data_IF_698367503435
#
_entry.id   IF_698367503435
#
_cell.length_a   1.000
_cell.length_b   1.000
_cell.length_c   1.000
_cell.angle_alpha   90.00
_cell.angle_beta   90.00
_cell.angle_gamma   90.00
#
_symmetry.space_group_name_H-M   'P 1'
#
loop_
_entity.id
_entity.type
_entity.pdbx_description
1 polymer ?
#
# COMPACT_ATOMS: atom_id res chain seq x y z
N UNK A 1 5.07 -31.74 6.72
CA UNK A 1 5.72 -30.63 6.28
C UNK A 1 4.34 -29.41 6.36
N UNK A 2 5.55 -28.63 6.81
CA UNK A 2 4.66 -27.15 7.32
C UNK A 2 3.81 -26.66 6.21
N UNK A 3 3.14 -26.68 6.05
CA UNK A 3 2.19 -26.36 4.43
C UNK A 3 1.60 -24.87 4.26
N UNK A 4 2.17 -23.78 5.82
CA UNK A 4 1.81 -22.96 5.69
C UNK A 4 2.69 -21.65 4.32
N UNK A 5 1.71 -20.94 3.63
CA UNK A 5 2.56 -20.12 3.25
C UNK A 5 3.39 -18.75 4.10
N UNK A 6 4.82 -18.46 3.13
CA UNK A 6 5.77 -17.47 4.14
C UNK A 6 5.57 -16.02 3.09
N UNK A 7 4.68 -14.97 3.91
CA UNK A 7 4.53 -13.50 3.36
C UNK A 7 5.55 -12.76 3.97
N UNK A 8 6.25 -12.13 3.37
CA UNK A 8 6.95 -10.95 3.66
C UNK A 8 6.11 -9.78 3.70
N UNK A 9 5.75 -8.68 4.62
CA UNK A 9 5.55 -7.33 4.54
C UNK A 9 6.35 -6.33 4.82
N UNK A 10 6.16 -5.44 4.00
CA UNK A 10 7.23 -4.56 4.13
C UNK A 10 6.58 -3.00 5.02
N UNK A 11 6.77 -2.09 5.98
CA UNK A 11 6.03 -1.21 6.60
C UNK A 11 5.02 -1.33 7.41
N UNK A 12 5.16 -2.74 7.97
CA UNK A 12 3.84 -3.27 8.76
C UNK A 12 4.04 -2.81 10.11
N UNK A 13 4.69 -1.61 10.76
CA UNK A 13 4.82 -1.32 11.76
C UNK A 13 3.57 -0.36 11.87
N UNK A 14 2.43 -0.36 10.93
CA UNK A 14 1.36 0.71 11.45
C UNK A 14 0.16 0.79 10.14
N UNK A 15 -0.84 0.85 9.75
CA UNK A 15 -1.68 1.01 8.97
C UNK A 15 -2.11 -0.33 8.61
N UNK A 16 -1.74 -0.15 6.66
CA UNK A 16 -2.01 -0.64 6.08
C UNK A 16 -1.61 -1.84 6.53
N UNK A 17 0.27 -1.64 6.19
CA UNK A 17 0.67 -3.14 6.58
C UNK A 17 0.49 -3.98 8.04
N UNK A 18 0.14 -3.24 8.72
CA UNK A 18 0.49 -3.64 9.94
C UNK A 18 -0.86 -4.83 10.16
N UNK A 19 -2.46 -3.82 9.10
CA UNK A 19 -3.16 -4.56 8.87
C UNK A 19 -3.37 -5.71 8.22
N UNK A 20 -2.27 -6.12 7.22
CA UNK A 20 -1.83 -6.78 6.17
C UNK A 20 -1.76 -8.17 6.90
N UNK A 21 -0.62 -7.64 7.49
CA UNK A 21 0.16 -8.52 8.34
C UNK A 21 -0.88 -9.18 9.74
N UNK A 22 -1.61 -8.85 9.97
CA UNK A 22 -2.73 -9.41 10.86
C UNK A 22 -3.33 -10.42 10.42
N UNK A 23 -4.43 -9.99 9.14
CA UNK A 23 -4.73 -10.63 8.02
C UNK A 23 -4.43 -12.06 7.72
N UNK A 24 -2.76 -11.89 7.38
CA UNK A 24 -2.28 -12.85 6.95
C UNK A 24 -2.09 -13.85 7.81
N UNK A 25 -1.93 -13.35 9.25
CA UNK A 25 -1.80 -14.40 10.33
C UNK A 25 -2.98 -14.72 10.80
N UNK A 26 -4.07 -14.64 11.05
CA UNK A 26 -5.51 -14.74 10.97
C UNK A 26 -5.95 -16.40 9.99
N UNK A 27 -5.48 -15.33 8.30
CA UNK A 27 -5.57 -16.84 7.89
C UNK A 27 -4.59 -17.91 7.82
N UNK A 28 -3.58 -17.83 8.41
CA UNK A 28 -2.68 -19.27 8.90
C UNK A 28 -1.44 -18.99 8.58
N UNK A 29 -1.27 -18.17 7.77
CA UNK A 29 0.14 -18.08 7.04
C UNK A 29 1.70 -17.34 8.09
N UNK A 30 2.47 -17.85 7.97
CA UNK A 30 3.81 -17.52 8.71
C UNK A 30 4.05 -15.94 8.34
N UNK A 31 4.04 -15.10 8.63
CA UNK A 31 4.03 -13.75 8.33
C UNK A 31 5.34 -13.26 8.65
N UNK A 32 6.60 -12.37 7.91
CA UNK A 32 7.76 -11.92 8.37
C UNK A 32 7.30 -10.29 8.23
N UNK A 33 7.50 -9.39 9.36
CA UNK A 33 7.09 -7.99 9.66
C UNK A 33 7.92 -7.21 9.79
N UNK A 34 8.31 -6.24 8.42
CA UNK A 34 9.63 -5.19 8.37
C UNK A 34 9.10 -3.93 8.78
N UNK A 35 9.87 -3.03 8.93
CA UNK A 35 9.61 -1.12 8.70
C UNK A 35 10.82 -0.63 9.92
N UNK A 36 11.30 0.36 9.93
CA UNK A 36 12.22 1.01 10.76
C UNK A 36 12.06 1.27 11.94
N UNK A 37 10.92 1.32 12.61
CA UNK A 37 10.14 0.68 14.08
C UNK A 37 10.33 0.23 14.40
N UNK A 38 11.49 -1.00 15.64
CA UNK A 38 11.29 -2.07 16.16
C UNK A 38 10.17 -1.97 17.42
N UNK A 39 9.72 -1.25 17.56
CA UNK A 39 8.45 -1.85 18.89
C UNK A 39 6.91 -1.71 18.41
N UNK A 40 7.04 -1.05 17.36
CA UNK A 40 5.81 -1.54 16.21
C UNK A 40 5.61 -3.17 15.99
N UNK A 41 6.62 -3.47 15.79
CA UNK A 41 7.07 -4.91 14.87
C UNK A 41 7.12 -6.13 16.08
N UNK A 42 7.52 -5.75 17.13
CA UNK A 42 7.88 -6.42 18.41
C UNK A 42 6.67 -6.65 18.83
N UNK A 43 5.67 -5.69 19.01
CA UNK A 43 4.05 -5.67 19.40
C UNK A 43 3.49 -6.84 18.75
N UNK A 44 3.53 -6.63 17.46
CA UNK A 44 2.77 -7.50 16.07
C UNK A 44 3.25 -8.84 16.03
N UNK A 45 4.06 -8.98 16.41
CA UNK A 45 5.22 -10.11 17.05
C UNK A 45 4.26 -11.27 18.04
N UNK A 46 4.57 -10.37 18.82
CA UNK A 46 4.02 -10.57 20.53
C UNK A 46 2.68 -11.13 19.94
N UNK A 47 1.81 -10.49 19.40
CA UNK A 47 0.26 -10.42 18.83
C UNK A 47 0.21 -11.50 18.50
N UNK A 48 0.81 -11.86 17.15
CA UNK A 48 0.60 -12.50 15.96
C UNK A 48 1.45 -13.46 15.85
N UNK A 49 2.21 -13.64 16.29
CA UNK A 49 3.48 -15.26 16.11
C UNK A 49 4.24 -14.46 15.02
N UNK A 50 4.05 -13.43 13.82
CA UNK A 50 5.02 -12.70 13.31
C UNK A 50 6.28 -12.87 12.99
N UNK A 51 7.43 -12.89 12.24
CA UNK A 51 8.73 -12.64 12.82
C UNK A 51 8.81 -10.74 12.37
N UNK A 52 9.40 -10.56 13.56
CA UNK A 52 9.89 -9.50 13.54
C UNK A 52 11.30 -9.07 12.83
N UNK A 53 11.48 -7.99 11.92
CA UNK A 53 12.78 -7.97 11.32
C UNK A 53 12.95 -6.49 10.91
N UNK A 54 13.25 -5.35 12.11
CA UNK A 54 13.20 -4.07 11.74
C UNK A 54 14.46 -4.03 10.93
N UNK A 55 14.05 -2.81 9.78
CA UNK A 55 14.77 -2.75 8.65
C UNK A 55 14.87 -1.48 7.77
N UNK A 56 15.59 -0.80 7.56
CA UNK A 56 15.34 0.51 6.10
C UNK A 56 15.19 -0.44 4.54
N UNK A 57 14.16 -0.18 4.09
CA UNK A 57 13.48 -0.83 3.08
C UNK A 57 14.38 -0.47 2.07
N UNK A 58 15.14 0.63 2.12
CA UNK A 58 16.03 1.25 1.19
C UNK A 58 17.80 1.05 1.20
N UNK A 59 17.76 0.46 2.51
CA UNK A 59 19.19 -0.19 2.50
C UNK A 59 19.15 -1.80 1.88
N UNK A 60 20.63 -1.87 0.54
CA UNK A 60 20.21 -3.03 0.22
C UNK A 60 20.97 -4.01 1.32
N UNK A 61 21.73 -4.46 2.27
CA UNK A 61 22.08 -5.44 2.99
C UNK A 61 20.94 -6.10 4.11
N UNK A 62 20.21 -4.53 4.78
CA UNK A 62 18.91 -4.93 5.20
C UNK A 62 17.73 -5.49 4.40
N UNK A 63 17.63 -5.21 3.12
CA UNK A 63 16.96 -5.96 2.44
C UNK A 63 17.28 -7.73 2.46
N UNK A 64 18.35 -7.95 1.97
CA UNK A 64 18.99 -9.25 1.89
C UNK A 64 18.63 -9.84 3.05
N UNK A 65 18.99 -8.97 4.29
CA UNK A 65 18.56 -9.91 5.57
C UNK A 65 17.42 -10.26 5.88
N UNK A 66 16.49 -9.45 5.57
CA UNK A 66 14.99 -9.82 5.66
C UNK A 66 14.44 -10.71 4.68
N UNK A 67 15.02 -11.01 3.39
CA UNK A 67 14.86 -12.53 2.93
C UNK A 67 15.70 -13.69 3.36
N UNK A 68 17.01 -13.41 3.68
CA UNK A 68 17.67 -14.73 4.16
C UNK A 68 16.68 -15.08 6.17
N UNK A 69 16.39 -14.00 6.61
CA UNK A 69 15.90 -14.05 7.94
C UNK A 69 14.31 -15.02 7.49
N UNK A 70 13.45 -14.78 6.90
CA UNK A 70 12.33 -15.59 6.16
C UNK A 70 12.69 -17.07 6.09
N UNK A 71 13.77 -17.15 4.74
CA UNK A 71 14.17 -18.67 4.38
C UNK A 71 14.63 -19.63 5.57
N UNK A 72 15.47 -18.82 6.64
CA UNK A 72 16.08 -19.27 7.57
C UNK A 72 15.15 -19.75 8.90
N UNK A 73 13.97 -19.27 8.73
CA UNK A 73 12.72 -19.49 9.83
C UNK A 73 11.41 -20.45 9.42
N UNK A 74 11.81 -20.23 8.03
CA UNK A 74 10.54 -20.80 7.69
C UNK A 74 10.82 -21.86 6.37
N UNK A 75 12.21 -21.79 5.91
CA UNK A 75 12.42 -22.29 4.28
C UNK A 75 11.82 -22.56 2.97
N UNK A 76 10.88 -20.90 3.10
CA UNK A 76 10.29 -20.80 1.74
C UNK A 76 9.81 -19.54 2.07
N UNK A 77 9.71 -18.81 0.33
CA UNK A 77 8.96 -17.73 0.66
C UNK A 77 7.68 -17.83 -0.53
N UNK A 78 6.20 -17.10 -0.27
CA UNK A 78 5.49 -17.71 -0.96
C UNK A 78 4.97 -16.26 -1.27
N UNK A 79 5.20 -15.34 -1.35
CA UNK A 79 3.94 -13.49 -1.07
C UNK A 79 5.01 -12.74 -0.73
N UNK A 80 4.96 -11.77 -1.63
CA UNK A 80 5.67 -10.22 -0.83
C UNK A 80 4.47 -8.60 -1.18
N UNK A 81 4.58 -8.26 0.11
CA UNK A 81 4.00 -7.13 -0.07
C UNK A 81 4.54 -5.85 0.46
N UNK A 82 4.49 -5.08 -0.99
CA UNK A 82 5.46 -3.94 -1.00
C UNK A 82 4.84 -2.75 -0.82
N UNK A 83 4.70 -2.66 0.79
CA UNK A 83 4.16 -1.68 1.70
C UNK A 83 4.71 -0.40 1.71
N UNK A 84 5.86 -0.35 2.28
CA UNK A 84 6.71 0.42 2.74
C UNK A 84 6.78 1.44 2.04
N UNK A 85 6.35 2.47 2.75
CA UNK A 85 6.52 4.03 1.56
C UNK A 85 6.22 5.27 2.61
N UNK A 86 6.81 6.02 2.01
CA UNK A 86 6.55 7.59 2.13
C UNK A 86 5.99 9.22 1.65
N UNK A 87 5.77 9.93 2.45
CA UNK A 87 5.25 10.91 1.51
C UNK A 87 5.83 12.21 1.78
N UNK A 88 6.56 13.16 0.36
CA UNK A 88 6.96 14.36 1.10
C UNK A 88 6.19 15.11 -0.15
N UNK A 89 5.93 16.33 -0.06
CA UNK A 89 5.15 17.16 -0.69
C UNK A 89 6.02 17.90 -1.60
N UNK A 90 5.59 18.98 -2.70
CA UNK A 90 6.31 19.55 -3.07
C UNK A 90 6.10 19.80 -4.73
N UNK A 91 5.97 21.11 -5.37
CA UNK A 91 5.70 20.94 -7.01
C UNK A 91 6.96 20.56 -7.65
N UNK A 92 7.20 20.36 -8.91
CA UNK A 92 8.34 19.82 -9.95
C UNK A 92 9.42 20.92 -9.95
N UNK A 93 9.22 22.74 -9.31
CA UNK A 93 10.09 23.55 -9.49
C UNK A 93 10.34 23.60 -7.87
N UNK A 94 9.97 23.64 -7.06
CA UNK A 94 10.33 23.81 -5.42
C UNK A 94 10.82 22.96 -4.69
N UNK A 95 10.56 21.12 -5.47
CA UNK A 95 10.87 19.90 -4.69
C UNK A 95 12.12 20.02 -4.17
N UNK A 96 12.94 19.72 -3.02
CA UNK A 96 14.48 19.57 -2.93
C UNK A 96 14.71 18.58 -3.12
N UNK A 97 15.68 18.42 -3.80
CA UNK A 97 16.31 17.02 -4.28
C UNK A 97 16.40 15.69 -3.28
N UNK A 98 17.08 16.37 -1.81
CA UNK A 98 16.80 15.38 -1.05
C UNK A 98 15.02 14.53 -0.65
N UNK A 99 14.68 15.12 -0.58
CA UNK A 99 12.98 14.62 -0.73
C UNK A 99 12.74 13.46 -1.46
N UNK A 100 12.80 14.16 -2.92
CA UNK A 100 13.24 13.70 -4.22
C UNK A 100 13.82 12.04 -4.07
N UNK A 101 15.08 11.74 -3.66
CA UNK A 101 15.90 11.18 -3.28
C UNK A 101 15.49 9.86 -2.22
N UNK A 102 14.93 10.57 -1.21
CA UNK A 102 14.09 9.98 0.29
C UNK A 102 13.02 9.14 -0.02
N UNK A 103 12.06 10.05 -1.24
CA UNK A 103 10.80 9.06 -1.44
C UNK A 103 11.20 7.59 -2.49
N UNK A 104 11.95 8.48 -3.64
CA UNK A 104 12.39 7.57 -4.87
C UNK A 104 13.24 5.79 -3.59
N UNK A 105 14.29 6.43 -3.20
CA UNK A 105 14.73 5.19 -2.37
C UNK A 105 13.96 4.44 -1.41
N UNK A 106 13.26 4.80 -0.86
CA UNK A 106 12.18 4.13 0.06
C UNK A 106 11.26 3.92 -0.60
N UNK A 107 10.39 4.34 -1.78
CA UNK A 107 8.85 3.58 -2.28
C UNK A 107 9.31 3.01 -3.71
N UNK A 108 10.26 2.84 -4.26
CA UNK A 108 10.50 2.59 -5.56
C UNK A 108 12.34 2.06 -5.59
N UNK A 109 13.20 1.88 -5.22
CA UNK A 109 14.48 1.40 -5.05
C UNK A 109 14.30 0.16 -4.22
N UNK A 110 13.88 0.79 -2.77
CA UNK A 110 13.45 -0.41 -1.80
C UNK A 110 13.01 -1.68 -2.08
N UNK A 111 11.36 -1.10 -2.58
CA UNK A 111 11.02 -2.70 -3.28
C UNK A 111 11.47 -3.25 -4.84
N UNK A 112 12.06 -2.70 -5.55
CA UNK A 112 13.46 -3.66 -6.54
C UNK A 112 14.32 -4.03 -5.60
N UNK A 113 15.23 -3.82 -4.90
CA UNK A 113 15.90 -4.09 -4.37
C UNK A 113 15.35 -5.30 -3.44
N UNK A 114 14.39 -5.86 -2.96
CA UNK A 114 13.36 -6.88 -2.33
C UNK A 114 13.27 -7.63 -3.18
N UNK A 115 11.95 -7.27 -4.44
CA UNK A 115 11.49 -8.45 -5.48
C UNK A 115 13.29 -8.74 -6.28
N UNK A 116 14.55 -8.31 -6.30
CA UNK A 116 15.69 -8.77 -6.68
C UNK A 116 16.09 -9.81 -5.84
N UNK A 117 15.95 -9.27 -4.94
CA UNK A 117 16.49 -10.71 -3.66
C UNK A 117 15.32 -11.87 -3.53
N UNK A 118 14.20 -11.91 -3.73
CA UNK A 118 13.09 -12.73 -3.14
C UNK A 118 12.45 -12.96 -4.67
N UNK A 119 12.60 -12.96 -5.53
CA UNK A 119 11.97 -13.44 -6.97
C UNK A 119 12.94 -15.11 -7.28
N UNK A 120 13.94 -15.44 -7.09
CA UNK A 120 14.37 -16.53 -6.83
C UNK A 120 13.33 -17.68 -5.84
N UNK A 121 13.00 -17.43 -4.94
CA UNK A 121 12.30 -18.00 -3.94
C UNK A 121 10.34 -18.27 -4.64
N UNK A 122 10.12 -17.00 -4.78
CA UNK A 122 9.10 -16.60 -5.19
C UNK A 122 8.45 -17.83 -6.89
N UNK A 123 9.65 -17.81 -7.49
CA UNK A 123 9.31 -18.51 -8.81
C UNK A 123 9.78 -20.35 -7.76
N UNK A 124 10.58 -20.53 -7.33
CA UNK A 124 10.57 -21.77 -6.75
C UNK A 124 9.21 -22.11 -6.06
N UNK A 125 8.51 -21.13 -5.51
CA UNK A 125 7.44 -21.54 -4.64
C UNK A 125 5.83 -20.91 -5.78
N UNK A 126 6.05 -20.50 -7.00
CA UNK A 126 4.94 -20.03 -8.08
C UNK A 126 4.01 -18.93 -7.08
N UNK A 127 4.86 -18.06 -6.27
CA UNK A 127 4.21 -17.24 -5.62
C UNK A 127 3.53 -15.65 -6.22
N UNK A 128 3.35 -14.90 -5.28
CA UNK A 128 2.53 -13.74 -5.52
C UNK A 128 3.29 -12.38 -4.89
N UNK A 129 2.66 -11.69 -6.37
CA UNK A 129 3.48 -10.29 -5.09
C UNK A 129 2.33 -9.18 -5.33
N UNK A 130 1.90 -8.00 -4.14
CA UNK A 130 1.29 -7.05 -4.07
C UNK A 130 2.00 -5.65 -4.07
N UNK A 131 1.87 -5.07 -4.98
CA UNK A 131 2.52 -3.55 -4.52
C UNK A 131 1.31 -2.51 -4.21
N UNK A 132 1.50 -1.84 -2.86
CA UNK A 132 0.58 -0.87 -2.55
C UNK A 132 1.03 0.30 -2.89
N UNK A 133 0.58 0.79 -4.29
CA UNK A 133 0.43 1.80 -4.46
C UNK A 133 -0.09 3.01 -3.84
N UNK A 134 -1.03 3.65 -4.87
CA UNK A 134 -1.80 4.70 -4.56
C UNK A 134 -3.29 4.82 -5.71
N UNK A 135 -4.16 5.89 -5.48
CA UNK A 135 -4.87 6.62 -6.54
C UNK A 135 -4.02 7.52 -7.12
N UNK A 136 -2.62 8.10 -6.43
CA UNK A 136 -2.20 9.25 -6.69
C UNK A 136 -1.16 8.20 -7.96
N UNK A 137 -0.82 7.37 -8.32
CA UNK A 137 0.29 6.52 -8.89
C UNK A 137 -1.49 6.84 -10.49
N UNK A 138 -2.47 7.30 -10.75
CA UNK A 138 -2.96 7.31 -11.55
C UNK A 138 -3.81 8.37 -12.35
N UNK A 139 -3.83 8.87 -10.58
CA UNK A 139 -4.53 10.39 -10.87
C UNK A 139 -3.48 11.34 -9.90
N UNK A 140 -2.78 12.74 -10.48
CA UNK A 140 -2.19 13.50 -9.64
C UNK A 140 -3.05 14.77 -8.88
N UNK A 141 -2.27 15.32 -7.51
CA UNK A 141 -3.14 16.06 -6.97
C UNK A 141 -1.85 17.00 -6.98
N UNK A 142 -2.23 18.61 -6.86
CA UNK A 142 -1.20 19.71 -6.39
C UNK A 142 -0.34 19.33 -5.53
N UNK A 143 1.39 19.89 -5.84
CA UNK A 143 2.39 19.52 -4.79
C UNK A 143 2.59 17.83 -4.44
N UNK A 144 2.54 17.09 -5.27
CA UNK A 144 2.52 15.68 -4.98
C UNK A 144 3.48 14.84 -5.34
N UNK A 145 4.13 15.91 -5.85
CA UNK A 145 5.35 15.23 -7.21
C UNK A 145 6.04 13.87 -7.08
N UNK A 146 7.03 14.04 -6.07
CA UNK A 146 8.19 13.09 -5.59
C UNK A 146 7.09 11.53 -5.49
N UNK A 147 5.93 11.81 -4.59
CA UNK A 147 5.12 10.99 -4.08
C UNK A 147 4.49 10.25 -5.73
N UNK A 148 3.38 10.95 -6.10
CA UNK A 148 2.49 10.45 -7.54
C UNK A 148 3.56 9.82 -8.42
N UNK A 149 4.83 10.41 -8.56
CA UNK A 149 5.77 9.54 -9.35
C UNK A 149 6.57 8.81 -9.21
N UNK A 150 6.33 8.10 -7.87
CA UNK A 150 7.05 6.96 -7.25
C UNK A 150 6.02 5.62 -6.95
N UNK A 151 4.64 6.34 -6.66
CA UNK A 151 3.74 4.80 -6.81
C UNK A 151 3.07 4.74 -8.46
N UNK A 152 3.42 5.68 -9.24
CA UNK A 152 3.14 5.43 -10.73
C UNK A 152 4.73 4.58 -11.20
N UNK A 153 5.55 4.70 -10.49
CA UNK A 153 6.70 4.15 -10.72
C UNK A 153 6.57 2.28 -9.98
N UNK A 154 6.58 2.16 -9.13
CA UNK A 154 5.87 1.16 -7.98
C UNK A 154 5.03 0.22 -9.27
N UNK A 155 3.86 0.83 -9.39
CA UNK A 155 3.14 0.22 -10.64
C UNK A 155 3.28 -0.83 -11.57
N UNK A 156 4.12 0.05 -12.10
CA UNK A 156 5.15 -0.16 -14.13
C UNK A 156 5.87 -1.47 -13.33
N UNK A 157 6.91 -1.07 -12.04
CA UNK A 157 7.39 -1.91 -12.00
C UNK A 157 7.31 -3.44 -11.03
N UNK A 158 5.46 -3.52 -10.81
CA UNK A 158 5.03 -4.83 -10.83
C UNK A 158 4.61 -5.38 -11.84
N UNK A 159 3.77 -4.64 -12.85
CA UNK A 159 3.44 -4.92 -14.23
C UNK A 159 5.07 -5.79 -14.86
N UNK A 160 6.33 -5.21 -14.82
CA UNK A 160 7.51 -5.84 -15.36
C UNK A 160 7.97 -7.22 -14.75
N UNK A 161 7.15 -7.38 -13.99
CA UNK A 161 7.26 -8.45 -12.70
C UNK A 161 6.31 -9.49 -13.44
N UNK A 162 4.93 -8.96 -13.56
CA UNK A 162 4.18 -9.93 -13.89
C UNK A 162 4.37 -10.67 -15.30
N UNK A 163 5.00 -9.77 -15.97
CA UNK A 163 5.63 -9.99 -17.64
C UNK A 163 6.52 -10.50 -17.36
N UNK A 164 7.34 -10.74 -16.62
CA UNK A 164 8.96 -11.40 -16.84
C UNK A 164 8.93 -12.92 -16.27
N UNK A 165 8.09 -12.92 -15.31
CA UNK A 165 8.10 -14.25 -14.28
C UNK A 165 6.79 -14.98 -14.45
N UNK A 166 6.05 -14.15 -15.23
CA UNK A 166 4.29 -15.07 -14.99
C UNK A 166 4.66 -16.30 -15.85
N UNK A 167 5.27 -16.90 -16.59
CA UNK A 167 5.53 -18.57 -17.33
C UNK A 167 6.06 -19.14 -16.36
N UNK A 168 6.85 -18.50 -15.21
CA UNK A 168 7.48 -19.22 -14.19
C UNK A 168 6.46 -19.35 -13.05
N UNK A 169 4.84 -18.78 -13.17
CA UNK A 169 4.34 -19.21 -11.92
C UNK A 169 4.07 -17.92 -11.23
N UNK A 170 4.84 -17.08 -10.98
CA UNK A 170 4.47 -15.91 -10.68
C UNK A 170 3.76 -14.58 -10.87
N UNK A 171 2.68 -14.51 -9.64
CA UNK A 171 1.45 -13.36 -10.46
C UNK A 171 2.32 -11.95 -9.74
N UNK A 172 1.92 -10.47 -10.27
CA UNK A 172 2.50 -9.36 -9.48
C UNK A 172 1.08 -8.97 -9.98
N UNK A 173 0.79 -8.11 -8.82
CA UNK A 173 -0.69 -6.88 -8.90
C UNK A 173 -0.27 -5.56 -7.81
N UNK A 174 -1.40 -4.90 -8.19
CA UNK A 174 -1.02 -3.49 -7.52
C UNK A 174 -2.81 -3.24 -7.11
N UNK A 175 -2.33 -3.00 -5.73
CA UNK A 175 -3.70 -2.12 -4.58
C UNK A 175 -3.36 -0.42 -4.82
N UNK A 176 -4.23 0.07 -5.31
CA UNK A 176 -3.87 1.37 -5.12
C UNK A 176 -5.50 2.33 -4.12
N UNK A 177 -5.02 2.33 -3.10
CA UNK A 177 -6.01 2.92 -1.86
C UNK A 177 -5.98 4.47 -1.96
N UNK A 178 -7.25 5.40 -2.25
CA UNK A 178 -7.31 6.49 -1.64
C UNK A 178 -6.94 6.84 -0.08
N UNK A 179 -7.91 7.77 0.24
CA UNK A 179 -7.74 8.05 1.96
C UNK A 179 -8.38 6.89 2.55
N UNK A 180 -7.19 6.30 3.56
CA UNK A 180 -7.44 5.31 4.59
C UNK A 180 -6.43 5.53 6.11
N UNK A 181 -7.44 5.70 6.98
CA UNK A 181 -7.10 5.83 8.34
C UNK A 181 -5.48 5.18 8.28
N UNK A 182 -4.63 5.91 8.34
CA UNK A 182 -3.39 5.60 9.27
C UNK A 182 -2.87 6.82 9.49
N UNK A 183 -1.50 6.17 10.12
CA UNK A 183 -0.56 7.56 11.16
C UNK A 183 -0.06 8.20 10.13
N UNK A 184 -0.16 7.60 8.63
CA UNK A 184 0.35 8.77 7.52
C UNK A 184 -0.43 9.93 6.68
N UNK A 185 -2.35 9.24 6.94
CA UNK A 185 -3.04 10.31 6.32
C UNK A 185 -3.19 11.06 7.82
N UNK A 186 -3.73 10.66 8.72
CA UNK A 186 -3.57 11.11 10.23
C UNK A 186 -2.72 12.58 10.51
N UNK A 187 -1.61 12.41 9.87
CA UNK A 187 -0.61 13.52 10.09
C UNK A 187 -1.05 14.49 8.98
N UNK A 188 -1.45 13.96 7.91
CA UNK A 188 -1.63 14.88 6.60
C UNK A 188 -3.09 15.84 6.88
N UNK A 189 -3.81 14.85 7.19
CA UNK A 189 -5.15 15.72 7.40
C UNK A 189 -5.34 16.57 9.01
N UNK A 190 -4.40 16.56 9.87
CA UNK A 190 -3.94 17.54 10.89
C UNK A 190 -3.49 18.32 10.22
N UNK A 191 -2.24 18.65 9.70
CA UNK A 191 -1.59 19.62 8.47
C UNK A 191 -2.55 20.27 8.10
N UNK A 192 -3.52 19.65 6.74
CA UNK A 192 -4.27 20.28 6.28
C UNK A 192 -5.70 20.87 7.25
N UNK A 193 -5.84 20.46 8.34
CA UNK A 193 -6.51 20.96 9.11
C UNK A 193 -6.40 22.82 9.52
N UNK A 194 -5.24 22.49 9.54
CA UNK A 194 -4.28 24.03 10.40
C UNK A 194 -4.41 24.49 9.28
N UNK A 195 -3.98 24.48 8.38
CA UNK A 195 -3.14 25.03 6.67
C UNK A 195 -4.82 25.79 6.35
N UNK A 196 -5.76 24.87 6.45
CA UNK A 196 -7.12 25.63 6.00
C UNK A 196 -8.14 25.98 6.94
N UNK A 197 -7.56 26.35 8.20
CA UNK A 197 -8.35 26.89 9.49
C UNK A 197 -9.52 26.09 9.95
N UNK A 198 -9.43 24.91 9.66
CA UNK A 198 -11.24 24.20 9.78
C UNK A 198 -11.45 23.88 10.98
N UNK A 199 -10.92 24.37 12.31
CA UNK A 199 -11.57 24.78 13.31
C UNK A 199 -11.48 23.94 14.30
N UNK A 200 -12.45 23.71 15.35
CA UNK A 200 -12.34 22.67 16.39
C UNK A 200 -12.58 20.75 15.94
N UNK A 201 -13.23 20.85 14.62
CA UNK A 201 -13.33 19.44 14.05
C UNK A 201 -11.93 19.14 13.94
N UNK A 202 -10.81 19.69 13.38
CA UNK A 202 -9.39 19.29 13.37
C UNK A 202 -9.51 18.26 12.42
N UNK A 203 -8.47 16.96 12.33
CA UNK A 203 -8.07 15.91 11.03
C UNK A 203 -9.57 15.50 11.04
N UNK A 204 -10.61 15.45 11.64
CA UNK A 204 -11.45 14.46 11.05
C UNK A 204 -12.48 15.28 9.94
N UNK A 205 -12.39 16.78 10.28
CA UNK A 205 -12.89 17.89 9.90
C UNK A 205 -12.44 17.54 8.40
N UNK A 206 -11.22 17.76 8.26
CA UNK A 206 -10.27 17.41 6.91
C UNK A 206 -10.64 16.11 6.30
N UNK A 207 -10.65 15.22 6.88
CA UNK A 207 -11.06 13.88 6.46
C UNK A 207 -12.62 13.66 5.59
N UNK A 208 -14.02 14.63 6.29
CA UNK A 208 -14.72 14.79 5.59
C UNK A 208 -14.50 15.57 4.13
N UNK A 209 -13.78 16.81 4.14
CA UNK A 209 -13.62 17.06 3.10
C UNK A 209 -12.50 16.56 2.11
N UNK A 210 -11.84 15.93 2.47
CA UNK A 210 -10.97 15.25 1.40
C UNK A 210 -11.93 13.89 1.14
N UNK A 211 -13.13 13.36 1.65
CA UNK A 211 -13.78 12.48 0.98
C UNK A 211 -15.34 13.71 0.56
N UNK A 212 -15.54 14.35 0.56
CA UNK A 212 -16.98 15.16 0.11
C UNK A 212 -17.26 14.56 -1.16
N UNK A 213 -16.42 14.37 -1.98
CA UNK A 213 -16.54 13.85 -3.33
C UNK A 213 -16.23 12.06 -3.49
N UNK A 214 -16.19 11.69 -2.58
CA UNK A 214 -15.52 10.02 -2.80
C UNK A 214 -17.20 9.60 -2.71
N UNK A 215 -17.64 8.61 -3.90
CA UNK A 215 -18.79 7.95 -3.72
C UNK A 215 -19.44 7.40 -2.47
N UNK A 216 -19.02 6.54 -1.94
CA UNK A 216 -18.87 6.01 -0.39
C UNK A 216 -18.66 6.62 1.01
N UNK A 217 -18.60 8.28 0.84
CA UNK A 217 -18.64 9.55 1.75
C UNK A 217 -17.65 9.16 2.85
N UNK A 218 -16.52 8.52 3.02
CA UNK A 218 -16.10 8.28 4.05
C UNK A 218 -14.68 7.59 3.25
N UNK A 219 -13.33 8.03 4.51
CA UNK A 219 -12.07 7.52 3.97
C UNK A 219 -11.97 5.97 4.35
N UNK A 220 -11.17 5.43 3.50
CA UNK A 220 -11.11 3.70 3.90
C UNK A 220 -10.77 2.99 5.42
N UNK A 221 -10.94 2.02 5.68
CA UNK A 221 -9.90 1.63 6.67
C UNK A 221 -8.98 0.61 6.60
N UNK A 222 -7.65 0.32 6.87
CA UNK A 222 -6.92 -0.07 6.55
C UNK A 222 -7.10 -1.57 6.38
N UNK A 223 -7.91 -2.30 7.09
CA UNK A 223 -8.42 -3.56 6.96
C UNK A 223 -8.97 -4.09 5.65
N UNK A 224 -9.84 -3.02 4.79
CA UNK A 224 -10.37 -3.08 3.63
C UNK A 224 -9.56 -3.12 2.78
N UNK A 225 -8.87 -2.85 2.81
CA UNK A 225 -7.01 -2.98 1.86
C UNK A 225 -6.23 -4.00 2.07
N UNK A 226 -6.58 -4.30 3.19
CA UNK A 226 -5.53 -5.68 3.68
C UNK A 226 -6.84 -7.11 2.85
N UNK A 227 -7.85 -6.57 3.21
CA UNK A 227 -8.20 -7.92 2.21
C UNK A 227 -8.63 -7.86 1.15
N UNK A 228 -8.37 -6.74 0.07
CA UNK A 228 -7.93 -6.85 -1.40
C UNK A 228 -6.69 -7.35 -1.79
N UNK A 229 -5.60 -6.91 -0.53
CA UNK A 229 -3.89 -7.24 -0.52
C UNK A 229 -4.30 -9.49 -0.46
N UNK A 230 -4.72 -9.43 0.38
CA UNK A 230 -4.96 -10.88 1.15
C UNK A 230 -5.53 -12.27 -0.31
N UNK A 231 -6.38 -11.18 -0.98
CA UNK A 231 -6.74 -12.10 -2.30
C UNK A 231 -6.26 -11.71 -3.46
N UNK A 232 -5.67 -11.17 -3.30
CA UNK A 232 -4.51 -10.98 -4.29
C UNK A 232 -3.50 -12.14 -4.44
N UNK A 233 -2.96 -12.09 -3.09
CA UNK A 233 -1.96 -13.08 -2.58
C UNK A 233 -2.81 -14.93 -2.80
N UNK A 234 -3.59 -15.05 -2.73
CA UNK A 234 -4.01 -16.16 -2.51
C UNK A 234 -4.59 -16.75 -4.26
N UNK A 235 -4.69 -18.09 -3.91
CA UNK A 235 -5.02 -19.17 -4.97
C UNK A 235 -6.19 -18.13 -5.88
N UNK A 236 -7.78 -18.15 -5.10
CA UNK A 236 -8.40 -16.89 -5.52
C UNK A 236 -8.51 -16.30 -6.51
N UNK A 237 -6.86 -15.76 -6.74
CA UNK A 237 -7.01 -14.92 -8.27
C UNK A 237 -5.68 -15.46 -8.75
N UNK A 238 -5.58 -16.63 -9.21
CA UNK A 238 -4.71 -17.49 -9.82
C UNK A 238 -4.84 -16.95 -11.20
N UNK A 239 -5.79 -16.53 -11.78
CA UNK A 239 -5.60 -15.73 -13.20
C UNK A 239 -5.59 -14.29 -13.19
N UNK A 240 -5.36 -13.76 -12.20
CA UNK A 240 -4.75 -11.92 -12.05
C UNK A 240 -3.42 -11.94 -12.02
N UNK A 241 -2.82 -11.19 -12.70
CA UNK A 241 -1.86 -10.97 -13.35
C UNK A 241 -1.72 -9.30 -14.02
N UNK A 242 -0.66 -8.36 -13.48
CA UNK A 242 -0.43 -7.22 -14.37
C UNK A 242 -1.50 -6.61 -13.61
N UNK A 243 -2.50 -6.86 -13.02
CA UNK A 243 -3.53 -6.16 -12.69
C UNK A 243 -3.50 -4.73 -11.68
N UNK A 244 -4.27 -3.42 -12.16
CA UNK A 244 -4.44 -2.48 -10.98
C UNK A 244 -5.60 -2.40 -10.52
N UNK A 245 -5.72 -2.64 -9.42
CA UNK A 245 -7.20 -2.59 -8.36
C UNK A 245 -7.26 -1.45 -7.47
N UNK A 246 -8.01 -0.39 -7.68
CA UNK A 246 -8.42 0.96 -6.84
C UNK A 246 -8.87 0.22 -5.97
N UNK A 247 -8.69 0.58 -4.76
CA UNK A 247 -8.95 0.16 -3.31
C UNK A 247 -9.79 1.64 -2.94
N UNK A 248 -10.58 2.51 -3.14
CA UNK A 248 -10.78 3.64 -3.06
C UNK A 248 -12.01 4.50 -3.26
N UNK A 249 -13.14 3.98 -2.56
CA UNK A 249 -14.51 4.36 -2.28
C UNK A 249 -14.92 4.62 -3.81
N UNK A 250 -14.76 4.65 -4.81
CA UNK A 250 -15.23 4.92 -6.15
C UNK A 250 -14.82 6.35 -6.59
N UNK A 251 -13.69 6.87 -5.97
CA UNK A 251 -13.04 8.22 -6.09
C UNK A 251 -12.66 8.30 -7.51
N UNK A 252 -11.99 6.91 -8.32
CA UNK A 252 -11.02 7.47 -9.44
C UNK A 252 -12.34 6.81 -10.55
N UNK A 253 -13.74 6.30 -9.83
CA UNK A 253 -14.67 6.24 -11.15
C UNK A 253 -15.45 7.53 -11.55
N UNK A 254 -15.24 8.45 -10.78
CA UNK A 254 -15.85 9.85 -10.89
C UNK A 254 -15.41 10.53 -12.26
N UNK A 255 -16.07 10.76 -13.12
CA UNK A 255 -15.63 11.80 -14.21
C UNK A 255 -15.70 13.39 -13.11
N UNK A 256 -14.46 14.09 -13.12
CA UNK A 256 -14.28 15.70 -12.43
C UNK A 256 -15.35 16.48 -13.86
N UNK A 257 -15.35 15.87 -14.97
CA UNK A 257 -16.04 16.84 -16.10
C UNK A 257 -17.48 17.19 -15.34
N UNK A 258 -18.01 16.34 -14.23
CA UNK A 258 -19.52 15.73 -14.15
C UNK A 258 -19.13 16.44 -12.94
N UNK A 259 -18.92 16.83 -11.97
CA UNK A 259 -18.58 17.39 -10.61
C UNK A 259 -19.82 18.65 -10.57
N UNK A 260 -19.37 19.62 -11.01
CA UNK A 260 -20.35 21.06 -11.34
C UNK A 260 -21.70 20.23 -11.36
N UNK A 261 -22.05 19.10 -12.36
CA UNK A 261 -23.51 19.06 -12.19
C UNK A 261 -24.59 18.82 -10.80
N UNK A 262 -23.45 17.58 -9.96
CA UNK A 262 -23.70 17.20 -8.67
C UNK A 262 -24.77 18.00 -8.01
N UNK A 263 -24.73 19.15 -7.52
CA UNK A 263 -24.64 20.12 -7.14
C UNK A 263 -26.58 20.70 -7.37
N UNK A 264 -26.73 20.05 -8.99
CA UNK A 264 -28.15 20.29 -9.07
C UNK A 264 -29.02 19.13 -9.14
N UNK A 265 -28.41 17.83 -9.28
CA UNK A 265 -28.95 16.65 -9.21
C UNK A 265 -29.23 16.43 -7.46
N UNK A 266 -30.81 17.21 -7.37
CA UNK A 266 -31.39 17.04 -5.95
C UNK A 266 -31.69 15.53 -5.65
N UNK A 267 -31.35 14.46 -4.97
CA UNK A 267 -32.03 12.99 -4.52
C UNK A 267 -33.27 13.39 -4.52
N UNK A 268 -33.99 12.67 -5.68
CA UNK A 268 -35.39 12.69 -5.65
C UNK A 268 -36.00 11.76 -4.17
N UNK A 269 -35.89 12.54 -3.18
CA UNK A 269 -36.88 11.88 -2.15
C UNK A 269 -38.09 11.13 -2.61
N UNK A 270 -38.37 10.29 -2.43
CA UNK A 270 -39.21 8.79 -3.56
C UNK A 270 -40.34 9.30 -3.21
N UNK A 271 -41.18 10.84 -2.74
CA UNK A 271 -42.18 11.47 -2.79
C UNK A 271 -42.58 11.59 -3.72
N UNK A 272 -42.61 10.97 -5.05
CA UNK A 272 -43.06 11.27 -6.70
C UNK A 272 -44.18 11.75 -6.72
N UNK A 273 -44.53 12.82 -7.04
CA UNK A 273 -45.91 13.20 -8.18
C UNK A 273 -45.08 14.19 -9.43
#
# INVERSE_FOLDING_TARGET
MNDKRVVIVTGAGSGIGEATARLLGEGGHHVVVSGRRSEPLRRLERETGALAYPSDAGDPAAVDGLVRAALDAHGRLDGLVLNAGIGRGGTAGDLALGDWDDVMRTNLTGPMLLLRAALPHLVRARGAVVGVASVSALRNGVGNAPYATSKAALLQLCRSVAVDYGRQGVRANVVCPSWVRTEMADRRMARFAQEAELGQGGAESAYQQATALVPMGRPGEPREVAEAIGWLLSPAASFVNGAVLPVDGGVTAIDPGTVAFDFHITPRDGTGR
#
